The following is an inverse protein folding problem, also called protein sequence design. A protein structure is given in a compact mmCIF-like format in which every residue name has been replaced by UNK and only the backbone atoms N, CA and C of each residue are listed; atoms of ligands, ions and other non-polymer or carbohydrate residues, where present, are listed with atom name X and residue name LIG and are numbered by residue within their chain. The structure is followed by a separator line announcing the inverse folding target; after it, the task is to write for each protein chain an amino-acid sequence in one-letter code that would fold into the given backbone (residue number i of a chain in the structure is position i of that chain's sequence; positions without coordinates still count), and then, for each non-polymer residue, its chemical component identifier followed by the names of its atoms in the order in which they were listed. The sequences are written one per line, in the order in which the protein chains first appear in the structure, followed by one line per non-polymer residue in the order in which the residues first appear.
data_IF_969758419322
#
_entry.id   IF_969758419322
#
_cell.length_a   1.000
_cell.length_b   1.000
_cell.length_c   1.000
_cell.angle_alpha   90.00
_cell.angle_beta   90.00
_cell.angle_gamma   90.00
#
_symmetry.space_group_name_H-M   'P 1'
#
loop_
_entity.id
_entity.type
_entity.pdbx_description
1 polymer ?
#
# COMPACT_ATOMS: atom_id res chain seq x y z
N UNK A 1 16.07 7.20 -25.47
CA UNK A 1 15.80 7.35 -23.67
C UNK A 1 14.62 6.52 -23.23
N UNK A 2 14.34 5.15 -23.39
CA UNK A 2 13.25 4.85 -22.62
C UNK A 2 12.21 5.66 -21.72
N UNK A 3 11.22 5.66 -22.52
CA UNK A 3 10.18 6.60 -21.25
C UNK A 3 10.28 5.16 -20.05
N UNK A 4 10.62 6.09 -19.15
CA UNK A 4 10.51 5.06 -17.80
C UNK A 4 8.66 5.93 -17.45
N UNK A 5 8.04 4.44 -17.96
CA UNK A 5 6.51 4.30 -17.88
C UNK A 5 6.38 4.38 -15.97
N UNK A 6 5.70 5.19 -16.15
CA UNK A 6 5.37 6.40 -14.59
C UNK A 6 5.09 4.69 -13.51
N UNK A 7 5.13 4.51 -12.74
CA UNK A 7 5.34 3.41 -11.64
C UNK A 7 3.85 3.07 -11.81
N UNK A 8 3.15 2.20 -12.72
CA UNK A 8 1.99 1.83 -12.36
C UNK A 8 1.95 0.73 -12.22
N UNK A 9 0.45 0.48 -11.41
CA UNK A 9 0.29 -0.65 -10.21
C UNK A 9 -0.79 -1.95 -10.76
N UNK A 10 -0.23 -3.00 -11.19
CA UNK A 10 -1.21 -3.82 -11.76
C UNK A 10 -2.18 -4.24 -10.10
N UNK A 11 -3.52 -4.05 -10.13
CA UNK A 11 -4.06 -4.30 -9.07
C UNK A 11 -5.81 -5.44 -9.47
N UNK A 12 -6.21 -6.44 -8.98
CA UNK A 12 -6.68 -7.58 -9.40
C UNK A 12 -7.91 -7.65 -7.61
N UNK A 13 -8.90 -7.74 -8.18
CA UNK A 13 -9.48 -8.02 -6.97
C UNK A 13 -10.43 -9.74 -7.34
N UNK A 14 -10.60 -10.37 -6.34
CA UNK A 14 -10.82 -11.84 -6.50
C UNK A 14 -11.77 -12.16 -4.89
N UNK A 15 -12.03 -12.85 -5.08
CA UNK A 15 -12.93 -13.67 -3.77
C UNK A 15 -11.64 -14.48 -2.97
N UNK A 16 -12.43 -15.05 -1.68
CA UNK A 16 -11.02 -15.12 -0.81
C UNK A 16 -10.53 -15.87 -1.28
N UNK A 17 -11.05 -16.85 -1.53
CA UNK A 17 -10.44 -18.38 -1.59
C UNK A 17 -9.17 -18.11 -2.92
N UNK A 18 -9.24 -17.02 -4.08
CA UNK A 18 -8.20 -17.18 -4.79
C UNK A 18 -7.31 -16.48 -4.75
N UNK A 19 -6.98 -15.47 -3.32
CA UNK A 19 -5.94 -14.47 -3.24
C UNK A 19 -4.59 -15.22 -3.18
N UNK A 20 -4.59 -16.38 -2.56
CA UNK A 20 -3.13 -17.10 -2.37
C UNK A 20 -2.86 -17.38 -3.74
N UNK A 21 -3.38 -17.78 -4.84
CA UNK A 21 -3.18 -17.81 -6.02
C UNK A 21 -2.35 -16.60 -6.70
N UNK A 22 -3.40 -15.58 -7.11
CA UNK A 22 -3.68 -14.58 -7.52
C UNK A 22 -2.57 -13.51 -6.88
N UNK A 23 -2.20 -13.80 -5.89
CA UNK A 23 -0.76 -13.45 -5.26
C UNK A 23 0.58 -13.80 -5.85
N UNK A 24 0.13 -15.16 -6.21
CA UNK A 24 1.12 -15.75 -7.28
C UNK A 24 1.08 -15.60 -8.15
N UNK A 25 0.60 -15.11 -8.84
CA UNK A 25 0.40 -14.81 -10.19
C UNK A 25 0.92 -13.38 -10.63
N UNK A 26 0.28 -12.17 -9.43
CA UNK A 26 0.82 -10.50 -9.35
C UNK A 26 2.30 -10.77 -9.14
N UNK A 27 3.08 -11.53 -8.05
CA UNK A 27 4.47 -11.97 -7.80
C UNK A 27 5.46 -12.25 -9.23
N UNK A 28 4.74 -13.05 -9.64
CA UNK A 28 5.51 -13.52 -10.91
C UNK A 28 5.29 -12.48 -12.18
N UNK A 29 3.99 -12.05 -12.36
CA UNK A 29 3.92 -10.97 -13.30
C UNK A 29 5.13 -9.60 -13.15
N UNK A 30 4.92 -9.23 -11.94
CA UNK A 30 5.57 -7.87 -11.91
C UNK A 30 7.00 -8.29 -11.38
N UNK A 31 7.26 -8.87 -10.95
CA UNK A 31 8.80 -9.27 -10.49
C UNK A 31 8.69 -8.61 -9.16
N UNK A 32 8.29 -8.09 -8.68
CA UNK A 32 8.36 -7.02 -7.13
C UNK A 32 7.57 -7.63 -5.98
N UNK A 33 7.53 -6.77 -4.80
CA UNK A 33 6.87 -7.23 -4.19
C UNK A 33 5.10 -6.85 -4.13
N UNK A 34 4.62 -7.65 -3.43
CA UNK A 34 3.04 -7.76 -3.43
C UNK A 34 2.66 -7.19 -2.58
N UNK A 35 1.40 -6.49 -2.63
CA UNK A 35 0.50 -5.76 -1.46
C UNK A 35 -0.83 -6.47 -1.26
N UNK A 36 -1.20 -7.21 -0.45
CA UNK A 36 -2.57 -7.87 -0.77
C UNK A 36 -3.16 -6.68 0.72
N UNK A 37 -4.13 -6.37 0.08
CA UNK A 37 -5.30 -5.89 0.90
C UNK A 37 -6.32 -6.99 1.54
N UNK A 38 -6.44 -7.42 2.25
CA UNK A 38 -7.63 -8.30 2.63
C UNK A 38 -8.85 -8.00 2.96
N UNK A 39 -9.27 -6.61 3.09
CA UNK A 39 -10.75 -6.17 3.49
C UNK A 39 -11.30 -5.55 2.05
N UNK A 40 -10.34 -5.23 0.99
CA UNK A 40 -10.58 -5.67 -0.21
C UNK A 40 -10.26 -6.09 -1.51
N UNK A 41 -10.36 -7.40 -0.88
CA UNK A 41 -9.28 -8.48 -1.36
C UNK A 41 -8.54 -8.24 -2.74
N UNK A 42 -8.24 -7.02 -2.09
CA UNK A 42 -7.11 -6.66 -3.34
C UNK A 42 -5.47 -6.96 -2.94
N UNK A 43 -5.28 -7.55 -4.49
CA UNK A 43 -3.70 -7.69 -4.83
C UNK A 43 -3.34 -6.96 -5.94
N UNK A 44 -1.91 -6.39 -5.58
CA UNK A 44 -1.50 -5.78 -6.06
C UNK A 44 0.31 -5.11 -6.11
N UNK A 45 0.78 -4.64 -7.17
CA UNK A 45 2.34 -4.47 -7.47
C UNK A 45 2.81 -3.73 -8.44
N UNK A 46 3.84 -2.76 -8.18
CA UNK A 46 4.56 -2.12 -9.29
C UNK A 46 4.74 -2.53 -10.48
N UNK A 47 4.18 -2.42 -11.77
CA UNK A 47 4.82 -2.84 -12.74
C UNK A 47 5.54 -2.12 -13.87
N UNK A 48 6.14 -2.10 -14.49
CA UNK A 48 7.36 -1.64 -15.53
C UNK A 48 6.72 -1.63 -16.92
N UNK A 49 6.09 -2.37 -17.43
CA UNK A 49 5.71 -3.12 -18.94
C UNK A 49 4.38 -2.53 -18.87
N UNK A 50 3.73 -1.71 -17.82
CA UNK A 50 2.33 -1.45 -18.51
C UNK A 50 1.29 -2.35 -18.84
N UNK A 51 0.44 -1.95 -19.44
CA UNK A 51 -0.48 -3.51 -20.40
C UNK A 51 0.21 -4.58 -20.98
N UNK A 52 1.15 -4.85 -21.11
CA UNK A 52 1.54 -6.06 -21.15
C UNK A 52 1.84 -6.68 -19.57
N UNK A 53 1.86 -6.64 -18.67
CA UNK A 53 2.03 -7.03 -17.49
C UNK A 53 0.19 -7.51 -17.16
N UNK A 54 -0.97 -6.50 -17.41
CA UNK A 54 -1.97 -6.67 -17.20
C UNK A 54 -2.55 -8.08 -18.40
N UNK A 55 -2.17 -8.01 -19.60
CA UNK A 55 -2.42 -9.05 -20.48
C UNK A 55 -2.18 -10.28 -20.10
N UNK A 56 -0.66 -10.25 -19.62
CA UNK A 56 -0.10 -11.75 -19.03
C UNK A 56 -0.65 -12.30 -17.72
N UNK A 57 -1.14 -11.11 -17.39
CA UNK A 57 -1.56 -11.78 -15.48
C UNK A 57 -3.66 -11.99 -15.65
N UNK A 58 -4.12 -11.83 -17.11
CA UNK A 58 -5.01 -11.72 -17.34
C UNK A 58 -5.37 -13.08 -17.72
N UNK A 59 -4.07 -13.42 -18.64
CA UNK A 59 -3.79 -14.93 -19.43
C UNK A 59 -3.63 -16.05 -18.26
N UNK A 60 -2.81 -15.67 -17.29
CA UNK A 60 -2.51 -16.64 -16.24
C UNK A 60 -3.43 -16.49 -15.65
N UNK A 61 -4.38 -16.33 -15.13
CA UNK A 61 -5.71 -16.27 -14.41
C UNK A 61 -6.49 -17.16 -15.14
N UNK A 62 -7.04 -17.19 -16.41
CA UNK A 62 -7.83 -17.97 -17.56
C UNK A 62 -6.94 -19.41 -17.79
N UNK A 63 -5.47 -19.81 -17.25
CA UNK A 63 -5.27 -20.82 -17.25
C UNK A 63 -5.22 -21.32 -15.87
N UNK A 64 -6.02 -20.45 -15.03
CA UNK A 64 -5.80 -21.35 -13.74
C UNK A 64 -7.56 -21.75 -13.62
N UNK A 65 -8.29 -20.93 -14.61
CA UNK A 65 -9.82 -20.97 -14.48
C UNK A 65 -10.54 -19.90 -13.33
N UNK A 66 -9.72 -18.84 -12.63
CA UNK A 66 -9.72 -17.93 -11.90
C UNK A 66 -10.35 -16.24 -12.64
N UNK A 67 -11.48 -16.08 -12.29
CA UNK A 67 -12.23 -15.13 -12.70
C UNK A 67 -12.08 -13.97 -11.84
N UNK A 68 -11.50 -12.70 -12.10
CA UNK A 68 -11.10 -11.93 -10.91
C UNK A 68 -12.69 -11.10 -11.05
N UNK A 69 -12.84 -10.68 -9.84
CA UNK A 69 -13.78 -8.97 -9.67
C UNK A 69 -13.22 -8.13 -10.56
N UNK A 70 -12.43 -7.55 -10.21
CA UNK A 70 -11.82 -6.53 -11.23
C UNK A 70 -10.36 -7.17 -11.53
N UNK A 71 -10.14 -6.42 -12.41
CA UNK A 71 -8.38 -6.38 -13.19
C UNK A 71 -8.11 -5.29 -13.68
N UNK A 72 -7.08 -3.99 -13.41
CA UNK A 72 -6.54 -3.02 -14.25
C UNK A 72 -5.19 -2.39 -13.66
N UNK A 73 -4.66 -1.64 -14.22
CA UNK A 73 -3.40 -0.42 -14.31
C UNK A 73 -3.93 0.63 -13.31
N UNK A 74 -3.83 1.03 -12.59
CA UNK A 74 -3.46 2.33 -11.39
C UNK A 74 -2.61 2.89 -11.73
N UNK A 75 -2.72 4.51 -12.15
CA UNK A 75 -1.18 5.29 -11.56
C UNK A 75 -1.32 5.45 -10.25
N UNK A 76 -0.12 5.57 -9.87
CA UNK A 76 0.49 6.13 -8.70
C UNK A 76 -0.91 7.36 -8.11
N UNK A 77 -0.79 7.34 -7.24
CA UNK A 77 -1.16 8.93 -6.68
C UNK A 77 -0.45 9.41 -6.25
N UNK A 78 -0.16 11.17 -6.00
CA UNK A 78 0.52 11.82 -5.66
C UNK A 78 1.25 11.58 -4.56
N UNK A 79 0.40 11.21 -3.61
CA UNK A 79 1.02 10.77 -2.26
C UNK A 79 1.98 9.28 -2.21
N UNK A 80 1.11 8.26 -3.03
CA UNK A 80 2.00 7.25 -3.98
C UNK A 80 3.35 7.82 -3.84
N UNK A 81 3.59 8.84 -5.17
CA UNK A 81 4.81 8.71 -5.74
C UNK A 81 6.03 9.86 -4.64
N UNK A 82 5.46 10.40 -3.75
CA UNK A 82 5.85 11.77 -2.78
C UNK A 82 6.27 10.22 -1.95
N UNK A 83 5.83 9.16 -1.21
CA UNK A 83 6.12 8.54 -0.04
C UNK A 83 7.30 7.75 -0.82
N UNK A 84 7.11 7.11 -2.25
CA UNK A 84 8.32 6.39 -2.81
C UNK A 84 9.49 7.07 -3.22
N UNK A 85 9.66 8.60 -3.19
CA UNK A 85 10.41 9.49 -3.41
C UNK A 85 11.38 9.80 -1.94
N UNK A 86 10.66 9.96 -1.12
CA UNK A 86 10.89 10.31 0.25
C UNK A 86 11.38 9.45 1.33
N UNK A 87 11.06 8.21 0.98
CA UNK A 87 11.56 7.06 1.72
C UNK A 87 10.92 6.84 3.22
N UNK A 88 9.97 6.77 3.24
CA UNK A 88 8.92 7.02 5.12
C UNK A 88 9.62 7.81 5.82
N UNK A 89 8.95 9.30 5.88
CA UNK A 89 8.53 10.02 6.88
C UNK A 89 7.15 10.02 6.97
N UNK A 90 6.55 8.84 7.23
CA UNK A 90 5.43 9.48 8.64
C UNK A 90 5.37 8.58 9.60
N UNK A 91 6.29 8.82 10.59
CA UNK A 91 5.98 8.31 12.17
C UNK A 91 4.64 9.06 12.35
N UNK A 92 3.56 7.88 12.65
CA UNK A 92 2.48 8.34 13.04
C UNK A 92 2.33 8.84 14.30
N UNK A 93 3.20 9.83 14.95
CA UNK A 93 2.76 10.52 15.81
C UNK A 93 1.37 10.05 16.71
N UNK A 94 0.85 9.27 16.70
CA UNK A 94 -0.05 8.73 17.25
C UNK A 94 0.53 9.29 18.99
N UNK A 95 -0.17 9.97 18.96
CA UNK A 95 -0.81 11.01 20.90
C UNK A 95 -0.05 9.83 22.27
N UNK A 96 0.87 10.16 22.41
CA UNK A 96 0.84 10.45 24.12
C UNK A 96 2.08 11.08 24.62
N UNK A 97 2.15 11.41 25.81
CA UNK A 97 3.31 12.24 26.85
C UNK A 97 3.42 13.92 26.91
N UNK A 98 2.79 14.20 27.64
CA UNK A 98 2.54 14.22 28.93
C UNK A 98 2.65 15.64 29.53
N UNK A 99 1.10 15.76 30.07
CA UNK A 99 0.80 16.10 31.53
C UNK A 99 1.52 16.65 32.45
N UNK A 100 2.69 17.38 32.66
CA UNK A 100 3.32 17.56 33.81
C UNK A 100 3.27 19.10 34.03
N UNK A 101 2.56 18.52 35.49
CA UNK A 101 2.95 19.29 37.01
C UNK A 101 3.16 20.66 36.81
N UNK A 102 1.96 21.73 37.34
CA UNK A 102 2.36 22.70 38.03
C UNK A 102 1.24 22.92 39.48
N UNK A 103 2.10 21.87 39.82
CA UNK A 103 1.26 22.08 41.46
C UNK A 103 1.88 23.43 42.04
N UNK A 104 0.91 24.11 42.56
CA UNK A 104 0.73 24.56 43.56
C UNK A 104 1.47 25.26 44.83
N UNK A 105 1.78 26.64 44.20
CA UNK A 105 2.44 27.99 45.11
C UNK A 105 1.45 28.44 45.74
N UNK A 106 0.75 27.78 46.54
CA UNK A 106 -0.35 28.88 47.83
C UNK A 106 0.16 28.28 49.23
N UNK A 107 0.83 29.33 49.66
CA UNK A 107 0.81 29.44 51.09
C UNK A 107 1.89 30.47 51.53
N UNK A 108 0.65 31.54 52.31
CA UNK A 108 1.02 32.73 52.63
C UNK A 108 1.61 32.32 54.62
N UNK A 109 2.83 33.45 54.86
CA UNK A 109 2.29 33.68 56.04
C UNK A 109 2.82 33.05 58.05
N UNK A 110 4.21 33.33 57.69
CA UNK A 110 4.21 34.01 59.48
C UNK A 110 5.77 33.95 59.65
N UNK A 111 5.73 35.39 60.01
CA UNK A 111 6.04 35.76 61.63
C UNK A 111 6.90 35.58 62.29
N UNK A 112 8.31 36.78 62.04
CA UNK A 112 9.10 37.07 63.28
C UNK A 112 10.05 38.43 63.09
#
# INVERSE_FOLDING_TARGET
MKKQVGGEKLEIIVENQHINAVKEIVAKVSGNAVAVDESLRSISAPVTTGSKALIEAAKLLDDQGIHPLDIGLKRPSLDDVFLSLTGHVAEVESAKDEATDAGKRKRGRKSE
#
